data_IF_310375803377
#
_entry.id   IF_310375803377
#
_cell.length_a   1.000
_cell.length_b   1.000
_cell.length_c   1.000
_cell.angle_alpha   90.00
_cell.angle_beta   90.00
_cell.angle_gamma   90.00
#
_symmetry.space_group_name_H-M   'P 1'
#
loop_
_entity.id
_entity.type
_entity.pdbx_description
1 polymer ?
#
# COMPACT_ATOMS: atom_id res chain seq x y z
N UNK A 1 37.44 26.95 48.90
CA UNK A 1 37.24 27.22 47.83
C UNK A 1 37.33 26.56 46.54
N UNK A 2 38.19 25.73 46.04
CA UNK A 2 38.41 25.07 45.15
C UNK A 2 37.64 24.01 44.95
N UNK A 3 37.21 23.37 46.00
CA UNK A 3 37.07 22.05 46.33
C UNK A 3 34.78 22.78 46.16
N UNK A 4 34.22 23.86 46.41
CA UNK A 4 33.14 24.02 46.21
C UNK A 4 33.54 24.54 45.19
N UNK A 5 33.85 25.02 44.06
CA UNK A 5 33.76 25.44 42.66
C UNK A 5 34.13 24.04 41.98
N UNK A 6 34.60 22.89 42.51
CA UNK A 6 34.26 21.55 41.38
C UNK A 6 33.25 20.82 42.31
N UNK A 7 32.48 20.72 42.94
CA UNK A 7 31.40 19.92 43.47
C UNK A 7 30.64 21.23 42.72
N UNK A 8 30.11 22.05 43.23
CA UNK A 8 29.03 23.22 41.76
C UNK A 8 29.31 22.68 40.48
N UNK A 9 30.91 23.09 40.03
CA UNK A 9 30.51 22.16 38.68
C UNK A 9 30.26 20.84 38.24
N UNK A 10 30.99 19.83 39.20
CA UNK A 10 29.91 18.54 38.79
C UNK A 10 28.44 18.51 38.77
N UNK A 11 27.89 18.97 39.95
CA UNK A 11 26.16 18.96 40.04
C UNK A 11 25.58 20.11 38.76
N UNK A 12 25.98 20.84 38.53
CA UNK A 12 25.61 21.40 37.21
C UNK A 12 25.73 19.98 35.83
N UNK A 13 27.12 19.76 35.76
CA UNK A 13 27.13 18.63 34.50
C UNK A 13 26.04 17.51 34.64
N UNK A 14 26.17 16.82 36.03
CA UNK A 14 25.16 15.27 36.50
C UNK A 14 23.76 15.88 35.96
N UNK A 15 23.51 17.31 36.41
CA UNK A 15 21.98 17.85 36.17
C UNK A 15 21.68 18.10 34.80
N UNK A 16 22.75 18.78 33.56
CA UNK A 16 22.98 18.95 32.24
C UNK A 16 22.71 17.73 31.54
N UNK A 17 23.37 16.49 32.39
CA UNK A 17 23.42 15.20 31.92
C UNK A 17 22.02 14.70 32.01
N UNK A 18 21.52 14.90 33.04
CA UNK A 18 20.00 13.85 33.31
C UNK A 18 18.94 15.00 32.24
N UNK A 19 19.00 15.86 32.45
CA UNK A 19 17.70 16.82 31.38
C UNK A 19 18.48 16.28 30.26
N UNK A 20 19.48 16.36 29.48
CA UNK A 20 19.85 16.05 28.46
C UNK A 20 19.61 14.70 27.97
N UNK A 21 19.38 13.56 29.02
CA UNK A 21 19.01 12.09 28.66
C UNK A 21 17.26 12.27 28.85
N UNK A 22 17.34 13.08 29.76
CA UNK A 22 15.06 13.49 29.76
C UNK A 22 14.67 13.87 28.66
N UNK A 23 15.30 15.04 27.97
CA UNK A 23 14.67 15.08 26.89
C UNK A 23 14.81 14.55 25.61
N UNK A 24 16.32 14.37 25.34
CA UNK A 24 16.96 13.85 24.07
C UNK A 24 16.70 12.21 24.05
N UNK A 25 15.76 11.34 25.30
CA UNK A 25 14.95 10.46 24.59
C UNK A 25 14.17 10.55 24.40
N UNK A 26 13.33 11.42 24.24
CA UNK A 26 12.06 11.52 23.96
C UNK A 26 11.97 12.35 22.28
N UNK A 27 13.64 12.40 21.99
CA UNK A 27 13.39 13.06 20.63
C UNK A 27 14.70 12.45 19.89
N UNK A 28 15.09 11.40 20.60
CA UNK A 28 16.47 10.60 19.32
C UNK A 28 15.24 9.26 18.94
N UNK A 29 14.45 9.03 19.38
CA UNK A 29 13.82 8.20 19.08
C UNK A 29 12.85 8.33 17.22
N UNK A 30 12.19 9.53 17.50
CA UNK A 30 11.43 10.19 16.44
C UNK A 30 12.53 10.46 15.39
N UNK A 31 13.88 11.74 16.14
CA UNK A 31 14.98 11.71 14.87
C UNK A 31 15.39 10.73 14.25
N UNK A 32 15.84 9.26 14.61
CA UNK A 32 16.17 8.22 13.91
C UNK A 32 15.50 7.71 13.32
N UNK A 33 14.04 7.85 13.19
CA UNK A 33 12.99 7.42 13.10
C UNK A 33 12.94 8.38 11.43
N UNK A 34 13.04 9.91 11.60
CA UNK A 34 12.64 10.56 10.42
C UNK A 34 13.74 10.84 9.79
N UNK A 35 14.89 10.24 10.04
CA UNK A 35 16.62 10.34 9.56
C UNK A 35 16.66 8.93 8.77
N UNK A 36 15.88 7.82 8.61
CA UNK A 36 15.64 6.87 8.09
C UNK A 36 15.65 6.88 6.40
N UNK A 37 16.24 6.61 5.53
CA UNK A 37 15.73 7.06 4.16
C UNK A 37 14.41 6.23 3.81
N UNK A 38 13.52 7.15 3.16
CA UNK A 38 12.21 7.34 2.95
C UNK A 38 12.29 5.84 2.22
N UNK A 39 11.03 4.93 2.45
CA UNK A 39 11.02 3.99 2.18
C UNK A 39 10.17 4.30 0.43
N UNK A 40 11.08 4.40 -0.81
CA UNK A 40 10.70 4.50 -2.44
C UNK A 40 10.41 3.42 -2.73
N UNK A 41 10.43 3.12 -3.78
CA UNK A 41 10.39 1.88 -4.79
C UNK A 41 11.72 1.04 -4.43
N UNK A 42 12.63 1.64 -4.50
CA UNK A 42 14.23 0.65 -4.21
C UNK A 42 14.07 -0.63 -3.36
N UNK A 43 13.38 -0.22 -1.58
CA UNK A 43 13.30 -0.95 -0.69
C UNK A 43 12.28 -1.64 -0.47
N UNK A 44 12.31 -2.98 -0.88
CA UNK A 44 11.56 -3.88 -0.31
C UNK A 44 11.52 -4.57 1.32
N UNK A 45 10.07 -3.98 1.50
CA UNK A 45 9.46 -4.41 3.05
C UNK A 45 8.79 -5.42 3.60
N UNK A 46 8.81 -6.64 2.75
CA UNK A 46 8.76 -7.92 2.48
C UNK A 46 9.37 -8.72 3.65
N UNK A 47 8.69 -9.04 4.39
CA UNK A 47 9.88 -9.92 5.48
C UNK A 47 10.27 -11.34 5.45
N UNK A 48 11.07 -11.88 5.47
CA UNK A 48 11.57 -12.97 4.91
C UNK A 48 10.92 -14.27 5.18
N UNK A 49 10.30 -14.21 6.35
CA UNK A 49 9.50 -15.32 6.49
C UNK A 49 8.09 -15.68 5.51
N UNK A 50 7.66 -14.10 4.94
CA UNK A 50 6.54 -13.52 4.17
C UNK A 50 7.25 -14.66 2.51
N UNK A 51 8.37 -14.58 2.27
CA UNK A 51 9.17 -14.72 0.73
C UNK A 51 8.86 -16.03 1.12
N UNK A 52 8.86 -16.98 1.98
CA UNK A 52 9.42 -18.56 2.23
C UNK A 52 7.92 -18.61 2.33
N UNK A 53 6.84 -17.90 2.42
CA UNK A 53 5.26 -18.15 2.50
C UNK A 53 4.69 -19.26 1.36
N UNK A 54 3.74 -20.00 1.84
CA UNK A 54 3.42 -20.76 0.66
C UNK A 54 1.82 -20.68 1.60
N UNK A 55 1.27 -20.15 0.32
CA UNK A 55 -0.71 -19.91 0.36
C UNK A 55 -1.08 -20.94 -0.48
N UNK A 56 -2.30 -21.57 0.15
CA UNK A 56 -2.78 -22.82 -0.03
C UNK A 56 -4.52 -22.38 -1.01
N UNK A 57 -4.96 -20.94 -1.08
CA UNK A 57 -6.01 -20.56 -1.27
C UNK A 57 -6.95 -20.16 -0.67
N UNK A 58 -8.31 -19.52 -0.86
CA UNK A 58 -9.37 -20.08 0.67
C UNK A 58 -9.88 -21.17 0.13
N UNK A 59 -9.94 -21.80 -1.44
CA UNK A 59 -10.68 -22.84 -1.59
C UNK A 59 -10.11 -23.85 -0.90
N UNK A 60 -9.11 -24.47 -0.52
CA UNK A 60 -8.57 -25.22 0.08
C UNK A 60 -8.70 -25.55 1.50
N UNK A 61 -8.77 -24.30 1.85
CA UNK A 61 -9.89 -23.77 3.76
C UNK A 61 -11.57 -24.39 3.27
N UNK A 62 -12.00 -24.02 2.42
CA UNK A 62 -13.56 -24.63 2.64
C UNK A 62 -13.60 -25.73 2.74
N UNK A 63 -12.96 -26.19 2.49
CA UNK A 63 -13.11 -28.21 2.30
C UNK A 63 -13.22 -29.11 4.03
N UNK A 64 -13.20 -28.07 4.99
CA UNK A 64 -13.22 -28.31 6.47
C UNK A 64 -13.68 -26.80 6.84
N UNK A 65 -13.84 -26.07 6.68
CA UNK A 65 -14.58 -24.57 7.09
C UNK A 65 -15.75 -24.17 6.48
N UNK A 66 -16.59 -24.94 5.58
CA UNK A 66 -17.78 -24.56 5.05
C UNK A 66 -18.49 -23.34 5.30
N UNK A 67 -19.60 -23.28 6.45
CA UNK A 67 -19.51 -21.60 7.48
C UNK A 67 -19.15 -21.04 7.22
N UNK A 68 -17.48 -20.97 7.66
CA UNK A 68 -16.93 -19.46 7.74
C UNK A 68 -16.53 -18.90 6.22
N UNK A 69 -16.48 -20.08 5.04
CA UNK A 69 -15.81 -19.66 3.78
C UNK A 69 -17.35 -18.85 3.56
N UNK A 70 -18.51 -19.35 3.64
CA UNK A 70 -20.10 -18.92 3.09
C UNK A 70 -19.86 -17.68 3.64
N UNK A 71 -19.82 -17.22 4.69
CA UNK A 71 -19.98 -15.90 5.27
C UNK A 71 -18.89 -15.04 5.06
N UNK A 72 -17.86 -15.74 4.83
CA UNK A 72 -16.54 -14.41 4.33
C UNK A 72 -16.63 -14.19 2.84
N UNK A 73 -17.23 -15.36 1.68
CA UNK A 73 -17.49 -15.22 0.85
C UNK A 73 -18.65 -14.39 0.13
N UNK A 74 -19.84 -13.78 0.66
CA UNK A 74 -20.27 -12.95 0.95
C UNK A 74 -20.15 -11.86 1.42
N UNK A 75 -19.10 -11.43 1.81
CA UNK A 75 -18.53 -10.25 2.33
C UNK A 75 -17.96 -9.33 1.12
N UNK A 76 -17.27 -8.70 1.34
CA UNK A 76 -16.85 -7.55 -0.06
C UNK A 76 -15.30 -7.86 0.36
N UNK A 77 -14.34 -8.74 1.13
CA UNK A 77 -13.37 -8.44 1.30
C UNK A 77 -12.55 -9.80 -0.04
N UNK A 78 -13.15 -10.77 -0.35
CA UNK A 78 -12.74 -11.73 -1.30
C UNK A 78 -13.44 -10.88 -2.85
N UNK A 79 -13.98 -10.15 -2.60
CA UNK A 79 -14.19 -9.30 -3.91
C UNK A 79 -13.57 -7.69 -4.41
N UNK A 80 -12.43 -7.38 -3.43
CA UNK A 80 -12.18 -6.34 -3.31
C UNK A 80 -10.76 -6.16 -4.71
N UNK A 81 -10.06 -7.57 -5.13
CA UNK A 81 -9.49 -7.64 -6.65
C UNK A 81 -10.08 -8.94 -7.05
N UNK A 82 -10.81 -8.76 -8.23
CA UNK A 82 -11.46 -9.84 -9.64
C UNK A 82 -10.78 -9.74 -10.49
N UNK A 83 -10.38 -10.72 -11.71
CA UNK A 83 -10.19 -11.00 -12.77
C UNK A 83 -11.78 -10.44 -13.59
N UNK A 84 -11.66 -9.29 -14.44
CA UNK A 84 -13.39 -8.96 -15.60
C UNK A 84 -13.67 -9.65 -16.04
N UNK A 85 -12.62 -10.40 -16.60
CA UNK A 85 -12.77 -11.48 -18.32
C UNK A 85 -12.85 -12.69 -17.53
N UNK A 86 -12.23 -13.51 -15.99
CA UNK A 86 -12.67 -14.36 -16.32
C UNK A 86 -14.64 -14.61 -14.76
N UNK A 87 -14.45 -13.19 -14.38
CA UNK A 87 -15.92 -12.89 -14.01
C UNK A 87 -16.29 -11.64 -14.25
N UNK A 88 -16.85 -11.64 -15.59
CA UNK A 88 -17.43 -10.36 -16.14
C UNK A 88 -18.83 -9.55 -15.08
N UNK A 89 -19.37 -10.17 -14.15
CA UNK A 89 -20.04 -9.98 -13.21
C UNK A 89 -19.82 -9.09 -11.89
N UNK A 90 -18.22 -9.01 -11.92
CA UNK A 90 -17.33 -8.13 -11.47
C UNK A 90 -17.27 -6.93 -12.13
N UNK A 91 -17.38 -6.70 -12.64
CA UNK A 91 -17.88 -4.99 -13.98
C UNK A 91 -19.03 -4.21 -13.45
N UNK A 92 -18.47 -3.57 -12.80
CA UNK A 92 -19.47 -1.87 -12.24
C UNK A 92 -19.53 -1.12 -13.17
N UNK A 93 -18.83 -0.72 -13.65
CA UNK A 93 -17.69 0.51 -14.40
C UNK A 93 -18.41 0.15 -15.81
N UNK A 94 -19.12 1.61 -16.43
CA UNK A 94 -19.46 1.72 -17.76
C UNK A 94 -18.46 2.17 -18.86
N UNK A 95 -17.64 1.28 -19.54
CA UNK A 95 -16.82 1.50 -19.94
C UNK A 95 -17.08 2.37 -21.30
N UNK A 96 -18.44 2.21 -21.52
CA UNK A 96 -18.95 3.22 -22.90
C UNK A 96 -19.03 4.64 -22.86
N UNK A 97 -18.38 4.95 -21.44
CA UNK A 97 -18.63 6.07 -20.95
C UNK A 97 -16.91 6.78 -20.24
N UNK A 98 -16.41 5.72 -20.19
CA UNK A 98 -14.69 6.15 -20.13
C UNK A 98 -14.28 7.26 -21.09
N UNK A 99 -13.55 8.20 -20.65
CA UNK A 99 -12.88 9.69 -20.99
C UNK A 99 -12.19 8.82 -22.14
N UNK A 100 -12.10 9.86 -23.48
CA UNK A 100 -10.83 9.67 -24.58
C UNK A 100 -9.50 9.92 -23.98
N UNK A 101 -9.22 10.56 -23.15
CA UNK A 101 -8.16 10.79 -22.45
C UNK A 101 -7.44 9.53 -21.53
N UNK A 102 -8.41 8.66 -21.12
CA UNK A 102 -8.22 7.48 -20.17
C UNK A 102 -6.95 6.66 -21.02
N UNK A 103 -5.75 6.45 -20.27
CA UNK A 103 -4.22 5.44 -20.82
C UNK A 103 -4.66 4.22 -20.78
N UNK A 104 -5.91 3.42 -21.01
CA UNK A 104 -6.17 1.97 -20.36
C UNK A 104 -7.50 1.52 -20.95
N UNK A 105 -7.92 0.66 -21.76
CA UNK A 105 -8.96 0.09 -22.19
C UNK A 105 -9.26 -1.53 -21.27
N UNK A 106 -10.85 -1.42 -21.30
CA UNK A 106 -11.29 -3.23 -20.90
C UNK A 106 -10.28 -4.01 -20.93
N UNK A 107 -10.02 -4.04 -22.23
CA UNK A 107 -8.61 -5.59 -22.85
C UNK A 107 -7.40 -4.91 -21.90
N UNK A 108 -6.91 -4.24 -21.07
CA UNK A 108 -5.81 -4.18 -20.46
C UNK A 108 -5.99 -4.33 -19.40
N UNK A 109 -6.91 -4.44 -18.36
CA UNK A 109 -7.73 -4.60 -17.09
C UNK A 109 -7.36 -5.96 -16.67
N UNK A 110 -6.40 -6.53 -16.16
CA UNK A 110 -5.97 -7.97 -15.76
C UNK A 110 -6.70 -7.93 -14.09
N UNK A 111 -7.25 -7.04 -13.76
CA UNK A 111 -7.71 -7.29 -12.59
C UNK A 111 -8.55 -5.92 -12.28
N UNK A 112 -9.82 -5.86 -11.61
CA UNK A 112 -10.61 -4.67 -10.87
C UNK A 112 -9.75 -4.50 -9.40
N UNK A 113 -10.11 -3.42 -9.31
CA UNK A 113 -9.59 -2.98 -7.40
C UNK A 113 -11.18 -2.32 -6.92
N UNK A 114 -12.16 -3.11 -5.85
CA UNK A 114 -12.94 -2.57 -5.72
C UNK A 114 -14.42 -2.84 -6.14
N UNK A 115 -15.28 -2.12 -5.83
CA UNK A 115 -16.69 -2.16 -6.93
C UNK A 115 -17.82 -2.09 -6.02
N UNK A 116 -17.43 -1.85 -4.90
CA UNK A 116 -19.04 -1.41 -3.95
C UNK A 116 -18.98 0.34 -4.10
N UNK A 117 -17.89 0.82 -3.67
CA UNK A 117 -18.16 2.50 -3.77
C UNK A 117 -17.44 3.07 -5.07
N UNK A 118 -16.21 2.62 -5.26
CA UNK A 118 -14.89 3.02 -6.46
C UNK A 118 -14.75 1.23 -7.28
N UNK A 119 -14.54 1.75 -8.51
CA UNK A 119 -13.73 0.54 -9.41
C UNK A 119 -12.81 1.02 -9.98
N UNK A 120 -11.55 0.43 -9.87
CA UNK A 120 -9.97 0.96 -10.11
C UNK A 120 -9.29 -0.29 -11.35
N UNK A 121 -8.67 -0.55 -12.02
CA UNK A 121 -8.43 -1.14 -13.01
C UNK A 121 -6.74 -1.18 -12.68
N UNK A 122 -6.44 -2.68 -12.72
CA UNK A 122 -4.85 -3.02 -12.79
C UNK A 122 -4.28 -3.43 -14.01
N UNK A 123 -3.65 -2.70 -14.43
CA UNK A 123 -2.78 -2.95 -16.14
C UNK A 123 -1.24 -3.60 -15.48
N UNK A 124 -1.40 -4.83 -16.74
CA UNK A 124 0.25 -5.60 -16.88
C UNK A 124 0.83 -4.14 -16.84
N UNK A 125 2.26 -3.87 -16.10
CA UNK A 125 3.78 -3.05 -16.97
C UNK A 125 4.82 -3.77 -16.04
N UNK A 126 5.69 -4.17 -17.30
CA UNK A 126 7.01 -4.41 -16.35
C UNK A 126 7.69 -3.26 -15.77
N UNK A 127 8.70 -3.39 -15.03
CA UNK A 127 9.03 -2.73 -13.89
C UNK A 127 10.48 -3.20 -13.50
N UNK A 128 11.75 -2.92 -13.93
CA UNK A 128 12.78 -3.42 -13.59
C UNK A 128 13.19 -4.41 -14.06
N UNK A 129 12.19 -4.67 -15.09
CA UNK A 129 12.72 -6.55 -15.31
C UNK A 129 11.52 -7.96 -14.95
N UNK A 130 11.06 -7.00 -13.94
CA UNK A 130 9.82 -8.22 -13.32
C UNK A 130 8.71 -7.69 -13.26
N UNK A 131 7.99 -8.54 -14.00
CA UNK A 131 6.63 -8.64 -13.91
C UNK A 131 6.09 -7.45 -13.04
N UNK A 132 4.60 -6.68 -13.32
CA UNK A 132 4.20 -5.95 -12.21
C UNK A 132 2.88 -5.37 -12.94
N UNK A 133 2.02 -4.13 -11.89
CA UNK A 133 1.46 -3.66 -12.60
C UNK A 133 1.04 -2.00 -12.07
N UNK A 134 -0.14 -1.79 -12.61
CA UNK A 134 -0.32 0.16 -12.33
C UNK A 134 -1.33 0.32 -12.63
N UNK A 135 -1.88 1.42 -12.13
CA UNK A 135 -3.40 1.51 -11.71
C UNK A 135 -3.51 2.73 -12.76
N UNK A 136 -4.61 2.37 -13.58
CA UNK A 136 -4.89 3.54 -14.58
C UNK A 136 -5.41 5.20 -14.27
N UNK A 137 -5.41 5.96 -14.71
CA UNK A 137 -5.49 7.20 -14.75
C UNK A 137 -7.21 7.18 -14.29
N UNK A 138 -8.02 6.88 -14.24
CA UNK A 138 -9.31 7.26 -14.31
C UNK A 138 -9.77 5.87 -13.00
N UNK A 139 -11.08 6.01 -12.37
CA UNK A 139 -11.69 5.67 -11.20
C UNK A 139 -13.16 6.06 -11.46
N UNK A 140 -14.21 4.61 -11.74
CA UNK A 140 -15.86 4.41 -11.66
C UNK A 140 -16.00 5.14 -10.43
N UNK A 141 -17.09 5.37 -10.07
CA UNK A 141 -17.68 6.19 -9.16
C UNK A 141 -18.90 5.37 -9.27
N UNK A 142 -19.42 4.51 -8.14
CA UNK A 142 -20.47 3.46 -8.55
C UNK A 142 -21.76 4.49 -8.37
N UNK A 143 -21.89 5.12 -7.28
CA UNK A 143 -23.06 5.97 -6.89
C UNK A 143 -23.51 7.31 -7.79
N UNK A 144 -22.41 8.18 -8.65
CA UNK A 144 -22.96 8.76 -8.98
C UNK A 144 -22.87 8.36 -10.86
N UNK A 145 -22.43 7.25 -11.28
CA UNK A 145 -22.29 6.72 -12.15
C UNK A 145 -21.07 7.04 -13.45
N UNK A 146 -20.35 8.04 -12.52
CA UNK A 146 -19.45 8.67 -14.04
C UNK A 146 -18.06 8.00 -13.53
N UNK A 147 -16.65 8.22 -14.57
CA UNK A 147 -15.42 7.96 -14.44
C UNK A 147 -14.61 9.40 -13.97
N UNK A 148 -13.96 9.32 -12.66
CA UNK A 148 -13.25 10.32 -12.32
C UNK A 148 -12.05 9.98 -12.33
N UNK A 149 -10.95 11.73 -12.24
CA UNK A 149 -9.59 11.09 -12.35
C UNK A 149 -9.16 10.85 -11.68
N UNK A 150 -8.21 9.73 -11.13
CA UNK A 150 -7.33 9.10 -10.34
C UNK A 150 -5.92 9.26 -10.58
N UNK A 151 -5.42 9.37 -9.25
CA UNK A 151 -3.84 9.25 -9.33
C UNK A 151 -3.74 9.09 -7.98
N UNK A 152 -3.22 7.57 -8.02
CA UNK A 152 -3.23 6.67 -6.68
C UNK A 152 -1.70 7.45 -5.42
N UNK A 153 -0.63 8.18 -6.35
CA UNK A 153 0.29 8.91 -5.43
C UNK A 153 -0.47 9.90 -4.57
N UNK A 154 -1.36 10.75 -5.74
CA UNK A 154 -2.01 12.23 -4.63
C UNK A 154 -2.76 11.96 -3.49
N UNK A 155 -3.50 10.36 -3.45
CA UNK A 155 -4.01 10.29 -2.07
C UNK A 155 -3.52 9.46 -1.35
N UNK A 156 -2.59 8.66 -1.55
CA UNK A 156 -1.91 8.19 -0.44
C UNK A 156 -0.15 7.97 -0.33
N UNK A 157 0.30 7.99 -1.67
CA UNK A 157 1.89 8.58 -1.49
C UNK A 157 2.74 9.82 -1.85
N UNK A 158 2.04 10.75 -1.81
CA UNK A 158 2.62 11.99 -2.50
C UNK A 158 3.97 12.47 -2.17
N UNK A 159 4.09 12.13 -1.46
CA UNK A 159 5.99 11.90 -0.83
C UNK A 159 6.36 11.01 -1.08
N UNK A 160 6.16 9.59 -1.66
CA UNK A 160 6.77 8.37 -1.65
C UNK A 160 6.91 8.18 -3.05
N UNK A 161 6.45 8.36 -3.94
CA UNK A 161 6.78 7.67 -5.27
C UNK A 161 6.53 8.71 -6.30
N UNK A 162 6.87 8.94 -7.55
CA UNK A 162 6.93 9.85 -8.58
C UNK A 162 5.07 10.14 -8.72
N UNK A 163 5.06 11.06 -9.37
CA UNK A 163 3.56 11.98 -9.58
C UNK A 163 2.90 11.39 -11.12
N UNK A 164 3.63 9.91 -11.47
CA UNK A 164 2.92 9.53 -12.22
C UNK A 164 2.40 8.17 -11.83
N UNK A 165 0.94 7.66 -12.44
CA UNK A 165 0.84 6.53 -12.40
C UNK A 165 1.20 5.61 -13.09
N UNK A 166 1.87 5.13 -14.41
CA UNK A 166 2.53 4.52 -15.26
C UNK A 166 3.72 4.27 -14.28
N UNK A 167 4.56 4.99 -12.96
CA UNK A 167 5.86 5.11 -12.84
C UNK A 167 5.57 4.31 -11.05
N UNK A 168 4.36 3.70 -10.84
CA UNK A 168 3.83 3.21 -9.30
C UNK A 168 3.17 2.07 -9.60
N UNK A 169 4.20 1.02 -9.68
CA UNK A 169 4.14 0.02 -9.01
C UNK A 169 3.01 -0.62 -8.15
N UNK A 170 1.80 -1.62 -8.15
CA UNK A 170 0.86 -1.81 -7.43
C UNK A 170 1.95 -2.70 -6.44
N UNK A 171 2.88 -3.66 -6.74
CA UNK A 171 3.67 -4.05 -5.65
C UNK A 171 4.36 -3.91 -3.98
N UNK A 172 4.30 -2.34 -4.63
CA UNK A 172 5.20 -1.66 -3.64
C UNK A 172 3.58 -0.62 -3.00
N UNK A 173 2.93 -0.27 -3.75
CA UNK A 173 1.44 0.54 -3.31
C UNK A 173 0.33 -0.47 -2.56
N UNK A 174 -0.01 -1.43 -2.92
CA UNK A 174 -1.39 -1.74 -3.34
C UNK A 174 -1.29 -3.66 -2.67
N UNK A 175 -0.59 -3.99 -2.92
CA UNK A 175 -0.49 -5.65 -3.34
C UNK A 175 0.06 -6.29 -1.56
N UNK A 176 0.46 -5.20 -0.99
CA UNK A 176 0.88 -6.28 0.61
C UNK A 176 -0.71 -5.95 1.25
N UNK A 177 -1.62 -5.34 0.78
CA UNK A 177 -3.20 -5.35 1.10
C UNK A 177 -3.88 -6.16 1.16
N UNK A 178 -4.00 -6.20 -0.28
CA UNK A 178 -4.61 -6.49 -1.57
C UNK A 178 -4.47 -8.42 -1.59
N UNK A 179 -3.41 -8.72 -1.81
CA UNK A 179 -2.84 -10.19 -2.01
C UNK A 179 -2.02 -10.89 -1.32
N UNK A 180 -1.72 -11.90 -1.32
CA UNK A 180 -0.83 -12.89 -0.55
C UNK A 180 -0.38 -13.46 -1.56
N UNK A 181 1.41 -13.63 -0.92
CA UNK A 181 2.42 -14.23 -2.00
C UNK A 181 2.44 -13.09 -3.02
N UNK A 182 2.26 -11.79 -3.24
CA UNK A 182 2.39 -10.88 -4.39
C UNK A 182 2.75 -9.90 -3.56
N UNK A 183 4.44 -10.10 -3.58
CA UNK A 183 5.20 -8.73 -3.31
C UNK A 183 6.60 -9.30 -4.38
N UNK A 184 6.99 -8.05 -5.01
CA UNK A 184 8.69 -8.34 -5.89
C UNK A 184 8.91 -9.46 -5.98
#
# INVERSE_FOLDING_TARGET
>A
MKKFFIYAVLTFVVIGAYLAYKEGSKFLPFYAQLTQERVGTEVDLQQPDQKEAHFVGAAKCQECHEDNHKSWSHSRHPKMIQDPHANPQSMVSDFSKLPVDANFALKDAVYTVGGKFKQRFMMRKDINGSEDYVLGNYQWNVETQKWQSFKPWKYWYKEAYPHDNEQLPTSRACDGCHFTGFMS
#
